data_IF_790762970783
#
_entry.id   IF_790762970783
#
_cell.length_a   1.000
_cell.length_b   1.000
_cell.length_c   1.000
_cell.angle_alpha   90.00
_cell.angle_beta   90.00
_cell.angle_gamma   90.00
#
_symmetry.space_group_name_H-M   'P 1'
#
loop_
_entity.id
_entity.type
_entity.pdbx_description
1 polymer ?
#
# COMPACT_ATOMS: atom_id res chain seq x y z
N UNK A 1 0.26 -11.66 -7.00
CA UNK A 1 0.18 -11.59 -5.87
C UNK A 1 1.12 -10.75 -5.14
N UNK A 2 0.23 -9.77 -4.55
CA UNK A 2 1.10 -8.30 -3.80
C UNK A 2 0.95 -8.57 -2.22
N UNK A 3 1.93 -8.13 -1.32
CA UNK A 3 2.24 -7.84 -0.02
C UNK A 3 1.02 -7.92 0.66
N UNK A 4 -0.26 -7.51 0.39
CA UNK A 4 -1.54 -7.42 1.21
C UNK A 4 -2.01 -8.47 0.75
N UNK A 5 -2.33 -9.14 0.20
CA UNK A 5 -2.47 -10.61 -0.46
C UNK A 5 -1.92 -11.45 0.47
N UNK A 6 -0.97 -11.30 0.75
CA UNK A 6 0.48 -12.51 1.40
C UNK A 6 -0.04 -12.12 2.84
N UNK A 7 -0.36 -11.19 3.47
CA UNK A 7 -0.82 -10.50 4.57
C UNK A 7 -1.86 -10.85 5.35
N UNK A 8 -2.78 -10.99 4.10
CA UNK A 8 -4.52 -11.43 4.53
C UNK A 8 -4.09 -12.85 4.10
N UNK A 9 -3.34 -13.25 3.50
CA UNK A 9 -3.50 -15.19 3.44
C UNK A 9 -2.43 -15.99 4.60
N UNK A 10 -1.32 -15.21 5.38
CA UNK A 10 -0.53 -15.76 6.05
C UNK A 10 -0.80 -15.71 7.28
N UNK A 11 -2.45 -14.56 7.86
CA UNK A 11 -2.80 -13.96 9.26
C UNK A 11 -4.70 -14.04 9.31
N UNK A 12 -4.46 -15.49 9.63
CA UNK A 12 -5.84 -15.37 9.42
C UNK A 12 -6.83 -14.89 10.21
N UNK A 13 -6.37 -13.58 10.24
CA UNK A 13 -7.42 -12.42 11.25
C UNK A 13 -7.88 -11.30 10.38
N UNK A 14 -8.79 -10.66 10.57
CA UNK A 14 -8.75 -9.52 9.77
C UNK A 14 -7.84 -8.61 10.02
N UNK A 15 -8.20 -7.92 8.96
CA UNK A 15 -6.74 -6.41 8.69
C UNK A 15 -6.49 -5.53 10.00
N UNK A 16 -8.37 -5.19 10.11
CA UNK A 16 -8.71 -4.39 10.94
C UNK A 16 -7.83 -4.54 12.58
N UNK A 17 -7.70 -6.36 13.32
CA UNK A 17 -7.50 -6.36 14.14
C UNK A 17 -5.84 -6.24 14.51
N UNK A 18 -5.39 -6.60 13.15
CA UNK A 18 -3.70 -6.98 13.23
C UNK A 18 -3.64 -5.50 13.25
N UNK A 19 -3.84 -4.35 12.85
CA UNK A 19 -3.07 -2.90 12.40
C UNK A 19 -3.63 -2.66 13.66
N UNK A 20 -4.76 -2.93 14.57
CA UNK A 20 -4.81 -2.17 16.08
C UNK A 20 -3.65 -2.57 17.08
N UNK A 21 -2.96 -3.62 16.85
CA UNK A 21 -1.98 -3.80 17.75
C UNK A 21 -0.05 -3.13 16.79
N UNK A 22 -0.11 -2.33 15.83
CA UNK A 22 0.83 -1.52 15.47
C UNK A 22 0.83 -0.17 15.46
N UNK A 23 2.08 0.66 15.78
CA UNK A 23 1.96 1.80 15.93
C UNK A 23 2.61 2.91 14.68
N UNK A 24 0.96 2.67 13.99
CA UNK A 24 0.74 3.55 12.53
C UNK A 24 -0.21 4.57 12.95
N UNK A 25 -0.20 5.53 12.23
CA UNK A 25 -1.34 6.75 12.27
C UNK A 25 -2.58 6.56 11.50
N UNK A 26 -3.29 7.28 12.57
CA UNK A 26 -5.05 6.85 12.35
C UNK A 26 -4.76 7.20 11.01
N UNK A 27 -4.54 8.23 10.07
CA UNK A 27 -4.43 8.14 8.54
C UNK A 27 -4.56 6.75 7.75
N UNK A 28 -3.82 6.60 8.31
CA UNK A 28 -2.45 4.92 7.49
C UNK A 28 -3.28 3.87 8.12
N UNK A 29 -4.19 3.73 8.99
CA UNK A 29 -5.29 2.52 9.56
C UNK A 29 -6.84 2.59 8.61
N UNK A 30 -7.19 4.20 8.63
CA UNK A 30 -8.04 4.31 7.88
C UNK A 30 -7.90 4.32 6.61
N UNK A 31 -7.06 4.41 5.80
CA UNK A 31 -6.51 3.97 4.05
C UNK A 31 -6.06 2.63 4.19
N UNK A 32 -5.77 1.54 4.63
CA UNK A 32 -5.70 0.02 5.10
C UNK A 32 -7.02 -0.30 5.21
N UNK A 33 -8.16 -0.14 6.42
CA UNK A 33 -9.19 -0.71 6.59
C UNK A 33 -10.22 -0.35 5.49
N UNK A 34 -10.31 0.96 5.46
CA UNK A 34 -11.66 1.27 5.30
C UNK A 34 -11.48 1.69 3.67
N UNK A 35 -10.29 2.13 3.25
CA UNK A 35 -9.92 2.90 1.33
C UNK A 35 -10.51 4.16 1.75
N UNK A 36 -10.26 4.88 2.77
CA UNK A 36 -10.59 5.78 2.96
C UNK A 36 -9.38 7.00 3.07
N UNK A 37 -9.39 8.14 3.51
CA UNK A 37 -8.45 9.29 3.61
C UNK A 37 -7.58 9.39 2.59
N UNK A 38 -6.76 10.23 3.60
CA UNK A 38 -5.43 11.07 2.21
C UNK A 38 -4.63 9.63 1.79
N UNK A 39 -4.11 8.85 2.31
CA UNK A 39 -3.46 8.02 1.83
C UNK A 39 -4.14 6.97 1.14
N UNK A 40 -5.15 6.81 0.93
CA UNK A 40 -6.44 5.56 0.31
C UNK A 40 -5.84 5.77 -1.42
N UNK A 41 -5.95 7.04 -2.18
CA UNK A 41 -5.21 6.97 -3.34
C UNK A 41 -3.78 6.42 -4.16
N UNK A 42 -3.15 6.49 -2.97
CA UNK A 42 -1.66 6.38 -2.80
C UNK A 42 -1.84 4.55 -2.61
N UNK A 43 -2.14 4.30 -1.88
CA UNK A 43 -2.34 2.52 -2.11
C UNK A 43 -3.47 2.02 -3.08
N UNK A 44 -3.79 2.57 -3.63
CA UNK A 44 -4.77 1.73 -4.58
C UNK A 44 -4.22 2.10 -5.97
N UNK A 45 -3.30 3.05 -5.96
CA UNK A 45 -2.30 3.56 -6.85
C UNK A 45 -1.35 1.98 -7.14
N UNK A 46 -0.50 1.84 -5.81
CA UNK A 46 0.11 0.76 -5.75
C UNK A 46 -0.46 -0.32 -6.06
N UNK A 47 -2.18 -1.13 -5.45
CA UNK A 47 -2.75 -2.35 -5.54
C UNK A 47 -2.76 -2.00 -7.34
N UNK A 48 -3.32 -1.26 -7.62
CA UNK A 48 -3.40 -0.95 -9.25
C UNK A 48 -2.17 -1.52 -10.09
N UNK A 49 -0.86 -0.87 -9.44
CA UNK A 49 0.46 -1.11 -10.12
C UNK A 49 0.63 -2.37 -10.38
N UNK A 50 0.47 -2.96 -9.17
CA UNK A 50 0.48 -4.82 -8.85
C UNK A 50 -0.63 -5.11 -9.71
N UNK A 51 -1.27 -4.82 -10.05
CA UNK A 51 -2.11 -5.95 -10.90
C UNK A 51 -2.78 -5.56 -12.39
N UNK A 52 -1.45 -4.81 -12.49
CA UNK A 52 -1.49 -4.42 -14.32
C UNK A 52 -2.50 -3.68 -14.93
N UNK A 53 -3.21 -2.98 -13.87
CA UNK A 53 -4.50 -2.19 -14.11
C UNK A 53 -4.26 -0.56 -14.28
N UNK A 54 -3.66 -0.60 -15.82
CA UNK A 54 -2.97 1.14 -16.01
C UNK A 54 -3.51 2.19 -15.73
N UNK A 55 -4.73 2.24 -16.26
CA UNK A 55 -6.01 3.03 -15.98
C UNK A 55 -5.82 3.83 -15.08
N UNK A 56 -6.63 2.49 -13.83
CA UNK A 56 -6.80 2.98 -12.72
C UNK A 56 -5.73 3.68 -11.66
N UNK A 57 -4.65 2.68 -12.39
CA UNK A 57 -3.14 3.33 -11.28
C UNK A 57 -2.79 5.27 -12.12
N UNK A 58 -3.27 5.60 -13.04
CA UNK A 58 -2.66 6.14 -13.24
C UNK A 58 -3.79 7.81 -13.55
N UNK A 59 -5.22 7.34 -12.87
CA UNK A 59 -6.15 8.03 -12.08
C UNK A 59 -5.99 8.51 -10.58
N UNK A 60 -5.26 7.42 -9.68
CA UNK A 60 -4.90 7.46 -8.62
C UNK A 60 -3.72 8.58 -8.57
N UNK A 61 -2.76 8.35 -9.19
CA UNK A 61 -1.38 8.89 -9.31
C UNK A 61 -1.51 10.23 -9.90
N UNK A 62 -3.04 10.61 -10.25
CA UNK A 62 -3.12 12.09 -10.82
C UNK A 62 -3.50 12.87 -9.40
N UNK A 63 -4.63 12.01 -8.83
CA UNK A 63 -5.01 12.75 -7.27
C UNK A 63 -4.17 13.10 -6.51
N UNK A 64 -2.96 12.10 -6.36
CA UNK A 64 -1.71 12.53 -5.53
C UNK A 64 -0.73 13.15 -6.18
N UNK A 65 -0.90 13.71 -7.20
CA UNK A 65 -0.35 14.84 -7.71
C UNK A 65 1.54 14.30 -8.41
N UNK A 66 1.04 12.66 -8.44
CA UNK A 66 2.75 11.76 -8.64
C UNK A 66 2.69 11.72 -10.37
N UNK A 67 4.01 11.82 -10.58
CA UNK A 67 4.21 11.46 -12.22
C UNK A 67 4.40 9.86 -12.19
N UNK A 68 3.60 9.62 -13.27
CA UNK A 68 3.55 8.54 -13.38
C UNK A 68 4.55 7.40 -13.64
N UNK A 69 5.78 8.32 -14.53
CA UNK A 69 7.25 7.60 -15.09
C UNK A 69 7.71 7.29 -13.52
N UNK A 70 7.67 7.62 -12.34
CA UNK A 70 8.25 7.59 -11.05
C UNK A 70 7.66 6.40 -10.46
N UNK A 71 6.35 5.96 -10.68
CA UNK A 71 5.56 4.25 -9.73
C UNK A 71 7.01 3.94 -9.89
N UNK A 72 7.10 2.79 -10.87
CA UNK A 72 8.25 1.71 -10.88
C UNK A 72 9.45 1.73 -9.54
N UNK A 73 9.73 3.12 -10.11
CA UNK A 73 10.87 3.19 -9.05
C UNK A 73 10.38 3.64 -7.47
N UNK A 74 9.43 4.40 -7.39
CA UNK A 74 8.47 4.35 -6.03
C UNK A 74 8.16 2.97 -5.18
N UNK A 75 7.82 1.82 -6.38
CA UNK A 75 7.25 1.34 -5.83
C UNK A 75 8.71 -0.06 -5.09
N UNK A 76 9.79 -0.17 -6.07
CA UNK A 76 11.00 -0.78 -6.06
C UNK A 76 11.47 0.01 -4.46
N UNK A 77 11.94 1.28 -4.44
CA UNK A 77 11.98 1.34 -3.38
C UNK A 77 11.08 1.22 -2.26
N UNK A 78 9.83 0.98 -2.16
CA UNK A 78 9.09 0.58 -0.86
C UNK A 78 9.03 -0.80 -0.46
N UNK A 79 9.65 -1.56 -1.73
CA UNK A 79 9.97 -2.95 -1.16
C UNK A 79 11.06 -2.96 -0.52
N UNK A 80 12.26 -1.99 -0.67
CA UNK A 80 13.61 -2.02 -0.82
C UNK A 80 13.81 -1.91 1.07
N UNK A 81 12.89 -0.97 1.39
CA UNK A 81 12.28 -0.59 2.68
C UNK A 81 11.84 -0.83 3.38
N UNK A 82 10.96 -2.36 2.81
CA UNK A 82 10.60 -2.92 3.91
C UNK A 82 10.93 -4.31 3.89
N UNK A 83 11.90 -4.68 3.06
CA UNK A 83 12.83 -5.61 3.54
C UNK A 83 14.42 -5.01 4.18
N UNK A 84 14.25 -4.29 4.33
CA UNK A 84 15.49 -3.65 4.97
C UNK A 84 15.00 -3.55 6.56
N UNK A 85 13.33 -3.27 6.80
CA UNK A 85 12.65 -2.45 7.75
C UNK A 85 12.63 -4.35 8.80
N UNK A 86 12.62 -5.31 7.59
CA UNK A 86 12.38 -7.09 8.47
C UNK A 86 13.94 -7.63 8.74
N UNK A 87 15.11 -6.88 8.30
CA UNK A 87 16.41 -7.61 8.51
C UNK A 87 16.71 -7.09 9.61
N UNK A 88 16.22 -5.74 10.01
CA UNK A 88 16.20 -5.44 11.08
C UNK A 88 16.11 -5.33 12.51
N UNK A 89 14.80 -5.91 12.02
CA UNK A 89 14.05 -6.70 13.79
C UNK A 89 14.52 -8.20 13.85
#
# INVERSE_FOLDING_TARGET
>A
MGLFSLIDAMLDKSMKYLLSGLPLTTEVKIALVDNTGPYAPALNAVKQYEQSSKEQCLQNLKEIQVDPRLVGGLYLQSVEYGEELLANC
#
